data_IF_890320164776
#
_entry.id   IF_890320164776
#
_cell.length_a   1.000
_cell.length_b   1.000
_cell.length_c   1.000
_cell.angle_alpha   90.00
_cell.angle_beta   90.00
_cell.angle_gamma   90.00
#
_symmetry.space_group_name_H-M   'P 1'
#
loop_
_entity.id
_entity.type
_entity.pdbx_description
1 polymer ?
#
# COMPACT_ATOMS: atom_id res chain seq x y z
N UNK A 1 0.95 -18.39 -5.15
CA UNK A 1 0.94 -16.89 -4.59
C UNK A 1 1.67 -16.88 -3.52
N UNK A 2 3.10 -15.57 -3.37
CA UNK A 2 3.90 -15.49 -2.16
C UNK A 2 2.82 -14.78 -1.11
N UNK A 3 3.00 -15.11 0.49
CA UNK A 3 2.28 -14.41 1.14
C UNK A 3 3.12 -13.25 2.03
N UNK A 4 2.85 -12.74 2.43
CA UNK A 4 4.06 -11.66 3.10
C UNK A 4 3.66 -10.84 4.32
N UNK A 5 4.77 -10.91 5.36
CA UNK A 5 5.04 -10.47 6.85
C UNK A 5 5.03 -9.07 6.23
N UNK A 6 5.05 -7.25 6.65
CA UNK A 6 5.10 -6.39 6.02
C UNK A 6 5.33 -5.52 7.58
N UNK A 7 6.01 -5.82 8.48
CA UNK A 7 5.67 -5.04 10.41
C UNK A 7 6.28 -3.50 9.93
N UNK A 8 5.80 -2.34 10.52
CA UNK A 8 6.99 -1.58 10.92
C UNK A 8 7.21 -1.26 11.91
N UNK A 9 8.64 -1.29 12.45
CA UNK A 9 9.99 -1.49 12.91
C UNK A 9 9.33 -0.62 14.48
N UNK A 10 7.81 -0.16 14.87
CA UNK A 10 7.60 1.08 15.50
C UNK A 10 8.08 0.78 17.35
N UNK A 11 8.18 -0.16 17.40
CA UNK A 11 8.41 -1.12 18.86
C UNK A 11 8.29 -2.31 18.85
N UNK A 12 7.68 -2.92 19.88
CA UNK A 12 7.04 -4.54 19.99
C UNK A 12 5.21 -4.68 19.21
N UNK A 13 5.78 -5.71 18.71
CA UNK A 13 4.33 -6.40 17.92
C UNK A 13 3.06 -6.47 19.18
N UNK A 14 2.05 -5.75 19.00
CA UNK A 14 0.85 -6.04 19.51
C UNK A 14 0.94 -7.52 19.33
N UNK A 15 -0.73 -7.82 19.86
CA UNK A 15 -1.48 -9.32 19.37
C UNK A 15 -2.28 -9.02 18.48
N UNK A 16 -2.64 -7.69 17.68
CA UNK A 16 -3.31 -7.78 16.41
C UNK A 16 -2.25 -7.74 15.12
N UNK A 17 -0.91 -7.23 15.72
CA UNK A 17 -0.01 -7.84 14.73
C UNK A 17 0.57 -9.04 14.27
N UNK A 18 0.32 -10.15 15.53
CA UNK A 18 0.20 -11.30 15.65
C UNK A 18 -0.56 -11.83 14.50
N UNK A 19 -1.61 -11.35 14.56
CA UNK A 19 -2.80 -12.01 14.91
C UNK A 19 -2.93 -12.32 13.11
N UNK A 20 -2.37 -10.92 12.14
CA UNK A 20 -2.69 -10.35 10.91
C UNK A 20 -1.83 -11.31 10.46
N UNK A 21 -0.47 -11.48 11.14
CA UNK A 21 0.91 -12.47 10.47
C UNK A 21 0.70 -13.97 10.63
N UNK A 22 -0.18 -14.21 11.56
CA UNK A 22 -0.72 -16.08 11.78
C UNK A 22 -1.82 -16.13 10.38
N UNK A 23 -2.43 -15.38 10.15
CA UNK A 23 -3.51 -15.59 8.95
C UNK A 23 -2.88 -15.36 8.29
N UNK A 24 -1.99 -14.57 7.42
CA UNK A 24 -1.06 -14.85 6.56
C UNK A 24 -0.06 -15.68 6.21
N UNK A 25 0.38 -16.35 7.54
CA UNK A 25 0.85 -17.65 7.61
C UNK A 25 0.49 -18.93 7.23
N UNK A 26 -0.67 -19.29 8.14
CA UNK A 26 -1.38 -20.33 7.66
C UNK A 26 -2.05 -19.76 6.65
N UNK A 27 -2.49 -19.06 5.55
CA UNK A 27 -3.24 -19.12 4.29
C UNK A 27 -1.84 -19.45 3.44
N UNK A 28 -0.78 -19.07 3.70
CA UNK A 28 0.08 -19.54 2.24
C UNK A 28 0.52 -20.78 2.87
N UNK A 29 1.28 -20.87 4.03
CA UNK A 29 1.63 -22.40 3.90
C UNK A 29 0.36 -23.63 3.68
N UNK A 30 -1.14 -23.21 3.88
CA UNK A 30 -1.97 -24.03 3.13
C UNK A 30 -1.89 -24.46 2.42
N UNK A 31 -1.00 -23.44 1.55
CA UNK A 31 -1.52 -23.64 -0.23
C UNK A 31 0.08 -24.07 -0.93
N UNK A 32 0.97 -24.43 0.14
CA UNK A 32 1.68 -24.62 -0.17
C UNK A 32 2.88 -23.05 -0.69
N UNK A 33 2.64 -22.33 -0.22
CA UNK A 33 3.24 -21.51 -0.68
C UNK A 33 4.29 -20.90 -0.13
N UNK A 34 5.28 -19.64 -0.12
CA UNK A 34 6.41 -18.90 0.29
C UNK A 34 5.85 -18.04 1.36
N UNK A 35 6.34 -17.65 2.24
CA UNK A 35 6.14 -16.27 3.30
C UNK A 35 7.54 -15.54 2.67
N UNK A 36 7.43 -14.16 2.84
CA UNK A 36 8.70 -13.05 2.95
C UNK A 36 8.17 -12.21 3.76
N UNK A 37 9.37 -11.87 4.73
CA UNK A 37 9.71 -11.12 5.04
C UNK A 37 10.01 -9.67 4.55
N UNK A 38 8.91 -8.29 5.16
CA UNK A 38 9.39 -7.11 4.47
C UNK A 38 9.26 -6.08 5.69
N UNK A 39 10.63 -5.65 6.01
CA UNK A 39 10.73 -4.24 6.95
C UNK A 39 9.93 -2.99 6.63
N UNK A 40 9.14 -2.72 7.15
CA UNK A 40 8.69 -1.23 6.64
C UNK A 40 9.14 0.07 7.39
N UNK A 41 10.57 0.21 7.26
CA UNK A 41 11.14 1.21 7.65
C UNK A 41 11.50 2.01 7.08
N UNK A 42 10.80 3.01 6.19
CA UNK A 42 10.55 3.97 5.65
C UNK A 42 10.08 5.17 6.17
N UNK A 43 8.96 5.29 6.90
CA UNK A 43 8.70 6.16 7.99
C UNK A 43 9.64 6.69 9.71
N UNK A 44 11.16 6.90 8.85
CA UNK A 44 12.15 6.87 10.08
C UNK A 44 11.97 7.92 10.94
N UNK A 45 10.82 8.65 11.28
CA UNK A 45 10.66 8.96 12.78
C UNK A 45 9.42 8.51 13.64
N UNK A 46 9.33 7.19 13.10
CA UNK A 46 8.84 5.85 14.10
C UNK A 46 9.52 4.30 14.08
N UNK A 47 10.74 4.42 13.37
CA UNK A 47 11.80 3.65 13.34
C UNK A 47 12.08 3.69 14.91
N UNK A 48 12.15 2.71 15.69
CA UNK A 48 13.07 2.60 16.90
C UNK A 48 13.98 1.66 16.43
N UNK A 49 15.31 1.75 17.48
CA UNK A 49 16.06 1.00 17.25
C UNK A 49 16.03 -0.38 17.38
N UNK A 50 16.42 -1.43 16.94
CA UNK A 50 16.58 -2.69 17.34
C UNK A 50 14.99 -3.59 17.59
N UNK A 51 14.04 -2.47 16.84
CA UNK A 51 12.64 -2.70 17.14
C UNK A 51 12.41 -3.96 15.88
N UNK A 52 13.54 -4.26 15.03
CA UNK A 52 13.07 -5.23 13.83
C UNK A 52 13.77 -6.04 13.85
N UNK A 53 14.83 -6.64 14.42
CA UNK A 53 15.45 -7.70 15.44
C UNK A 53 14.54 -8.55 16.11
N UNK A 54 14.06 -7.45 17.44
CA UNK A 54 13.08 -8.12 18.29
C UNK A 54 12.01 -8.53 17.17
N UNK A 55 11.26 -8.49 16.47
CA UNK A 55 9.86 -8.38 16.00
C UNK A 55 10.85 -10.15 15.07
N UNK A 56 11.62 -9.72 14.68
CA UNK A 56 11.94 -11.03 14.14
C UNK A 56 12.03 -12.49 14.81
N UNK A 57 12.93 -11.78 16.15
CA UNK A 57 13.04 -13.04 17.24
C UNK A 57 11.92 -13.18 17.67
N UNK A 58 10.60 -12.67 17.73
CA UNK A 58 9.10 -12.53 18.54
C UNK A 58 8.40 -13.80 17.56
N UNK A 59 8.71 -13.25 15.92
CA UNK A 59 7.95 -14.34 14.75
C UNK A 59 8.82 -15.36 15.08
N UNK A 60 9.60 -15.64 14.75
CA UNK A 60 10.57 -17.45 15.25
C UNK A 60 10.29 -17.75 16.32
N UNK A 61 10.02 -16.91 17.85
CA UNK A 61 9.73 -17.78 18.66
C UNK A 61 8.14 -18.41 18.79
N UNK A 62 7.53 -17.46 18.44
CA UNK A 62 5.63 -17.71 17.43
C UNK A 62 5.92 -18.90 16.38
N UNK A 63 7.34 -19.45 16.24
CA UNK A 63 6.99 -20.42 14.87
C UNK A 63 6.75 -19.89 13.98
N UNK A 64 6.06 -18.62 13.36
CA UNK A 64 6.21 -17.36 12.17
C UNK A 64 7.11 -17.70 11.50
N UNK A 65 7.97 -18.70 10.99
CA UNK A 65 8.97 -18.49 10.23
C UNK A 65 8.50 -18.12 8.82
N UNK A 66 9.36 -17.33 8.06
CA UNK A 66 9.66 -16.46 6.59
C UNK A 66 10.42 -17.51 5.78
N UNK A 67 10.26 -16.99 4.40
CA UNK A 67 11.24 -17.74 3.34
C UNK A 67 12.53 -16.67 2.84
N UNK A 68 13.82 -17.18 2.97
CA UNK A 68 14.75 -16.08 2.17
C UNK A 68 15.32 -15.04 3.09
N UNK A 69 16.08 -13.80 2.48
CA UNK A 69 16.21 -12.55 3.55
C UNK A 69 15.11 -11.64 3.53
N UNK A 70 15.20 -11.66 4.75
CA UNK A 70 14.49 -9.88 5.05
C UNK A 70 14.46 -9.27 4.31
N UNK A 71 13.75 -8.48 3.73
CA UNK A 71 13.91 -7.61 2.76
C UNK A 71 13.68 -5.43 3.82
N UNK A 72 14.38 -4.83 3.85
CA UNK A 72 14.33 -3.70 4.23
C UNK A 72 14.06 -2.31 3.18
N UNK A 73 12.65 -1.99 3.60
CA UNK A 73 12.38 -0.89 2.78
C UNK A 73 12.98 -0.29 2.09
N UNK A 74 14.16 0.48 3.32
CA UNK A 74 15.13 2.02 3.44
C UNK A 74 16.01 1.26 2.47
N UNK A 75 16.48 0.17 2.33
CA UNK A 75 17.64 0.00 1.27
C UNK A 75 16.96 -0.04 -0.09
N UNK A 76 15.80 0.42 -0.36
CA UNK A 76 15.53 -0.27 -1.68
C UNK A 76 14.84 1.57 -2.29
N UNK A 77 14.79 2.63 -1.86
CA UNK A 77 14.96 3.57 -2.56
C UNK A 77 15.00 4.22 -3.72
N UNK A 78 16.30 3.81 -4.05
CA UNK A 78 16.57 3.86 -5.72
C UNK A 78 15.26 2.78 -6.71
N UNK A 79 15.18 1.87 -6.06
CA UNK A 79 14.16 1.45 -7.20
C UNK A 79 12.86 1.55 -6.98
N UNK A 80 12.60 2.45 -5.88
CA UNK A 80 11.03 3.45 -5.78
C UNK A 80 10.76 4.47 -6.83
N UNK A 81 12.26 4.89 -6.22
CA UNK A 81 12.33 6.19 -7.67
C UNK A 81 12.29 6.01 -8.34
N UNK A 82 12.94 5.18 -9.13
CA UNK A 82 12.75 4.26 -10.64
C UNK A 82 11.41 3.95 -11.12
N UNK A 83 10.78 3.51 -10.08
CA UNK A 83 9.34 3.28 -10.21
C UNK A 83 8.20 4.54 -10.76
N UNK A 84 8.71 5.32 -9.64
CA UNK A 84 7.97 6.85 -9.34
C UNK A 84 8.30 7.70 -10.96
N UNK A 85 9.60 7.92 -11.11
CA UNK A 85 9.99 8.59 -12.41
C UNK A 85 9.44 7.55 -13.33
N UNK A 86 8.92 6.11 -13.73
CA UNK A 86 8.38 5.66 -14.83
C UNK A 86 6.47 6.17 -14.56
N UNK A 87 6.56 5.98 -13.68
CA UNK A 87 4.64 5.93 -13.27
C UNK A 87 4.96 7.87 -13.38
N UNK A 88 5.27 8.64 -13.08
CA UNK A 88 5.42 10.05 -13.32
C UNK A 88 5.10 10.80 -15.43
N UNK A 89 5.73 9.64 -16.22
CA UNK A 89 5.56 9.73 -17.24
C UNK A 89 4.49 9.21 -17.93
N UNK A 90 3.68 8.68 -17.03
CA UNK A 90 2.31 7.98 -17.74
C UNK A 90 1.31 8.80 -17.56
N UNK A 91 0.43 8.89 -18.74
CA UNK A 91 -1.04 9.74 -18.23
C UNK A 91 -2.38 8.71 -18.20
N UNK A 92 -2.93 9.63 -17.55
CA UNK A 92 -4.39 8.24 -16.95
C UNK A 92 -4.99 7.94 -18.46
N UNK A 93 -5.15 8.55 -19.60
CA UNK A 93 -5.58 8.09 -21.02
C UNK A 93 -4.59 6.74 -21.42
N UNK A 94 -3.34 6.84 -21.45
CA UNK A 94 -2.60 5.99 -21.78
C UNK A 94 -2.72 4.62 -21.21
N UNK A 95 -3.44 4.47 -19.68
CA UNK A 95 -3.78 3.25 -18.91
C UNK A 95 -4.83 2.73 -18.58
N UNK A 96 -5.67 3.59 -18.53
CA UNK A 96 -7.01 3.50 -19.74
C UNK A 96 -6.84 2.62 -20.81
N UNK A 97 -6.27 2.73 -21.49
CA UNK A 97 -5.83 1.76 -22.83
C UNK A 97 -5.51 0.54 -22.45
N UNK A 98 -4.44 0.58 -21.78
CA UNK A 98 -4.16 -0.44 -21.23
C UNK A 98 -5.02 -1.62 -20.42
N UNK A 99 -5.47 -1.44 -19.56
CA UNK A 99 -6.67 -1.56 -18.79
C UNK A 99 -7.72 -2.03 -19.70
N UNK A 100 -8.16 -1.50 -20.58
CA UNK A 100 -9.54 -1.59 -21.22
C UNK A 100 -8.99 -2.64 -22.50
N UNK A 101 -7.51 -2.81 -22.53
CA UNK A 101 -7.24 -4.42 -23.21
C UNK A 101 -7.13 -5.17 -23.23
N UNK A 102 -7.30 -5.20 -21.35
CA UNK A 102 -7.08 -6.51 -20.53
C UNK A 102 -8.14 -7.08 -19.89
N UNK A 103 -9.00 -6.50 -19.78
CA UNK A 103 -10.35 -6.93 -19.24
C UNK A 103 -11.56 -7.81 -19.81
N UNK A 104 -11.47 -8.53 -20.82
CA UNK A 104 -13.18 -8.68 -20.75
C UNK A 104 -14.32 -8.59 -19.45
N UNK A 105 -14.87 -7.68 -19.69
CA UNK A 105 -16.19 -7.89 -18.22
C UNK A 105 -15.73 -6.74 -17.10
N UNK A 106 -15.96 -5.14 -17.65
CA UNK A 106 -16.20 -4.58 -16.46
C UNK A 106 -16.46 -3.25 -17.13
N UNK A 107 -18.23 -3.14 -17.22
CA UNK A 107 -18.53 -1.45 -17.82
C UNK A 107 -17.39 -0.87 -16.82
N UNK A 108 -17.17 0.39 -17.64
CA UNK A 108 -16.76 1.55 -17.07
C UNK A 108 -18.00 2.76 -16.24
N UNK A 109 -17.28 2.85 -14.50
CA UNK A 109 -18.17 3.46 -14.59
C UNK A 109 -18.19 4.98 -14.43
N UNK A 110 -19.56 5.24 -14.65
CA UNK A 110 -19.71 6.57 -15.49
C UNK A 110 -20.01 7.97 -14.38
N UNK A 111 -18.76 8.21 -13.92
CA UNK A 111 -18.88 9.48 -12.87
C UNK A 111 -18.77 10.82 -14.10
N UNK A 112 -19.95 10.98 -14.42
CA UNK A 112 -20.66 12.35 -14.94
C UNK A 112 -20.24 13.43 -13.47
N UNK A 113 -19.28 14.14 -14.08
CA UNK A 113 -19.20 15.52 -13.34
C UNK A 113 -19.09 16.43 -14.08
N UNK A 114 -19.79 17.08 -14.86
CA UNK A 114 -19.51 18.15 -15.89
C UNK A 114 -18.64 19.08 -15.49
N UNK A 115 -17.52 19.39 -16.51
CA UNK A 115 -16.91 20.83 -16.14
C UNK A 115 -16.24 20.96 -17.98
N UNK A 116 -16.47 22.11 -18.15
CA UNK A 116 -16.71 22.62 -19.78
C UNK A 116 -15.01 22.84 -19.75
N UNK A 117 -14.64 22.37 -20.91
CA UNK A 117 -13.45 23.16 -21.83
C UNK A 117 -12.12 23.20 -20.76
N UNK A 118 -11.19 22.01 -20.67
CA UNK A 118 -9.95 22.37 -20.63
C UNK A 118 -9.37 21.55 -22.03
N UNK A 119 -8.45 22.64 -22.30
CA UNK A 119 -7.17 22.17 -23.85
C UNK A 119 -6.87 20.50 -23.44
N UNK A 120 -6.64 19.99 -24.67
CA UNK A 120 -6.38 18.43 -24.62
C UNK A 120 -4.66 18.21 -23.75
N UNK A 121 -4.58 18.78 -22.04
CA UNK A 121 -2.98 18.59 -21.75
C UNK A 121 -3.64 17.23 -20.74
N UNK A 122 -2.80 15.95 -21.19
CA UNK A 122 -2.47 14.47 -20.99
C UNK A 122 -3.16 14.37 -19.46
N UNK A 123 -4.28 14.02 -18.56
CA UNK A 123 -4.14 14.22 -17.29
C UNK A 123 -2.88 13.72 -16.27
N UNK A 124 -1.97 13.91 -15.25
CA UNK A 124 -1.15 13.32 -15.00
C UNK A 124 -1.77 12.36 -14.06
N UNK A 125 -0.80 11.19 -14.18
CA UNK A 125 -1.08 9.91 -13.35
C UNK A 125 -0.82 10.34 -11.67
N UNK A 126 0.42 11.04 -11.20
CA UNK A 126 0.89 11.17 -10.41
C UNK A 126 0.58 12.64 -9.94
N UNK A 127 0.29 13.17 -9.08
CA UNK A 127 0.17 14.45 -8.37
C UNK A 127 0.97 15.04 -6.91
N UNK A 128 1.33 16.41 -6.20
CA UNK A 128 1.72 15.99 -5.39
C UNK A 128 -0.04 16.34 -4.25
N UNK A 129 -0.09 15.83 -3.14
CA UNK A 129 -1.11 16.02 -2.45
C UNK A 129 -0.88 16.61 -0.88
N UNK A 130 -1.11 17.77 -0.61
CA UNK A 130 -0.67 18.11 0.69
C UNK A 130 -2.09 18.48 1.93
N UNK A 131 -2.45 17.31 1.48
CA UNK A 131 -3.78 17.93 2.19
C UNK A 131 -3.49 16.77 3.93
N UNK A 132 -3.75 17.38 4.72
CA UNK A 132 -3.24 16.71 6.54
C UNK A 132 -4.23 15.56 6.70
N UNK A 133 -4.18 14.85 7.37
CA UNK A 133 -4.95 13.59 7.48
C UNK A 133 -6.75 14.37 8.32
N UNK A 134 -5.94 15.33 8.84
CA UNK A 134 -7.19 16.25 9.91
C UNK A 134 -8.18 17.46 8.65
N UNK A 135 -7.59 17.66 7.37
CA UNK A 135 -8.55 18.35 6.25
C UNK A 135 -8.88 17.37 5.92
N UNK A 136 -8.78 16.08 5.39
CA UNK A 136 -9.25 14.87 5.19
C UNK A 136 -10.69 14.51 5.47
N UNK A 137 -10.14 14.54 6.87
CA UNK A 137 -11.62 14.19 7.84
C UNK A 137 -12.31 15.74 8.42
N UNK A 138 -12.15 16.94 7.86
CA UNK A 138 -12.80 18.07 7.80
C UNK A 138 -13.94 17.86 6.63
N UNK A 139 -12.80 17.63 5.40
CA UNK A 139 -13.57 17.76 4.15
C UNK A 139 -14.55 16.17 3.86
N UNK A 140 -14.50 15.33 4.88
CA UNK A 140 -15.29 14.22 4.43
C UNK A 140 -16.11 13.58 5.32
N UNK A 141 -17.00 14.74 6.64
CA UNK A 141 -17.62 15.15 7.31
C UNK A 141 -18.89 14.31 6.87
N UNK A 142 -19.26 13.44 7.84
CA UNK A 142 -20.57 12.48 7.66
C UNK A 142 -21.17 13.34 7.16
N UNK A 143 -22.13 13.09 6.21
CA UNK A 143 -23.79 13.27 6.23
C UNK A 143 -24.57 12.42 6.23
N UNK A 144 -25.13 12.77 7.20
CA UNK A 144 -26.07 11.61 8.32
C UNK A 144 -26.77 10.45 7.07
N UNK A 145 -26.00 9.36 7.27
CA UNK A 145 -26.60 7.97 6.50
C UNK A 145 -25.34 7.81 5.68
N UNK A 146 -24.02 8.41 5.22
CA UNK A 146 -22.93 7.89 5.07
C UNK A 146 -21.84 6.80 5.07
N UNK A 147 -22.10 5.65 4.99
CA UNK A 147 -20.93 4.53 5.64
C UNK A 147 -19.23 4.39 5.22
N UNK A 148 -19.25 5.54 4.36
CA UNK A 148 -17.21 5.86 3.73
C UNK A 148 -17.76 7.16 3.59
N UNK A 149 -16.20 7.07 4.10
CA UNK A 149 -15.63 8.92 3.85
C UNK A 149 -14.71 8.91 2.82
N UNK A 150 -15.07 9.77 2.42
CA UNK A 150 -14.74 10.19 0.52
C UNK A 150 -13.37 10.96 0.64
N UNK A 151 -12.59 10.63 0.03
CA UNK A 151 -11.24 11.20 -0.22
C UNK A 151 -11.42 12.27 -1.04
N UNK A 152 -11.47 13.70 -0.62
CA UNK A 152 -11.72 14.72 -1.11
C UNK A 152 -11.06 15.03 -2.30
N UNK A 153 -9.85 14.79 -2.44
CA UNK A 153 -8.26 15.42 -3.39
C UNK A 153 -8.13 14.12 -4.74
#
# INVERSE_FOLDING_TARGET
MTGRFAPTPSGRMHIGNVYAMLGAWLSARKSGDSIRLRIEDIDEPRVVPGAAETMMRDLEWLGLGWDGEPVFQSSRHALYQEALELLSKLSFDEISDIISTGSNDSKPCSTTAGNEAATSEATPLIYPCFCSRADIRAASAPQEGDRFTVYPG
#
